data_IF_683857494110
#
_entry.id   IF_683857494110
#
_cell.length_a   1.000
_cell.length_b   1.000
_cell.length_c   1.000
_cell.angle_alpha   90.00
_cell.angle_beta   90.00
_cell.angle_gamma   90.00
#
_symmetry.space_group_name_H-M   'P 1'
#
loop_
_entity.id
_entity.type
_entity.pdbx_description
1 polymer ?
#
# COMPACT_ATOMS: atom_id res chain seq x y z
N UNK A 1 1.88 21.97 23.68
CA UNK A 1 2.05 22.65 22.01
C UNK A 1 1.95 21.42 21.03
N UNK A 2 1.86 21.92 19.75
CA UNK A 2 2.05 20.85 18.84
C UNK A 2 3.20 20.35 18.02
N UNK A 3 3.48 19.17 17.98
CA UNK A 3 4.96 19.03 18.19
C UNK A 3 4.77 18.36 16.44
N UNK A 4 5.96 19.49 15.90
CA UNK A 4 6.61 18.52 14.53
C UNK A 4 6.30 17.24 14.43
N UNK A 5 5.86 16.64 13.49
CA UNK A 5 6.42 14.94 13.39
C UNK A 5 7.83 15.18 12.44
N UNK A 6 8.68 14.89 12.59
CA UNK A 6 9.67 14.82 11.64
C UNK A 6 10.23 13.02 10.94
N UNK A 7 9.94 13.34 10.09
CA UNK A 7 10.04 11.40 8.87
C UNK A 7 11.69 12.00 8.71
N UNK A 8 12.39 11.42 9.40
CA UNK A 8 14.03 10.99 9.55
C UNK A 8 14.24 8.97 9.41
N UNK A 9 15.33 8.87 9.13
CA UNK A 9 15.76 7.48 8.91
C UNK A 9 15.58 7.07 10.23
N UNK A 10 15.30 7.39 11.79
CA UNK A 10 15.27 6.67 12.87
C UNK A 10 13.38 6.57 12.98
N UNK A 11 12.66 7.80 12.85
CA UNK A 11 11.04 6.99 12.44
C UNK A 11 10.90 6.51 11.29
N UNK A 12 11.79 5.64 9.84
CA UNK A 12 11.30 4.76 8.78
C UNK A 12 12.14 3.38 9.28
N UNK A 13 13.14 3.59 10.29
CA UNK A 13 13.81 2.18 11.06
C UNK A 13 12.65 1.36 12.32
N UNK A 14 11.90 2.56 12.94
CA UNK A 14 11.51 2.45 13.87
C UNK A 14 9.66 1.69 13.06
N UNK A 15 9.23 2.03 12.48
CA UNK A 15 8.07 1.45 11.55
C UNK A 15 8.26 0.69 10.71
N UNK A 16 9.43 -0.09 9.76
CA UNK A 16 9.66 -1.04 9.73
C UNK A 16 9.98 -1.87 10.37
N UNK A 17 10.56 -1.81 11.57
CA UNK A 17 10.82 -2.83 12.33
C UNK A 17 9.96 -3.30 13.25
N UNK A 18 8.55 -2.45 13.15
CA UNK A 18 7.05 -2.55 13.78
C UNK A 18 6.53 -3.89 12.92
N UNK A 19 7.01 -3.38 11.18
CA UNK A 19 6.21 -3.80 10.31
C UNK A 19 6.65 -5.59 10.10
N UNK A 20 7.82 -5.74 10.82
CA UNK A 20 8.84 -7.43 10.52
C UNK A 20 8.38 -8.04 11.27
N UNK A 21 7.42 -6.88 12.47
CA UNK A 21 7.34 -8.18 13.46
C UNK A 21 6.41 -8.13 13.90
N UNK A 22 5.57 -8.01 12.68
CA UNK A 22 3.71 -7.80 12.63
C UNK A 22 3.18 -9.26 11.95
N UNK A 23 2.20 -9.64 12.14
CA UNK A 23 2.00 -11.07 11.60
C UNK A 23 1.98 -10.98 10.43
N UNK A 24 1.37 -9.74 9.78
CA UNK A 24 0.97 -9.08 8.51
C UNK A 24 1.75 -8.77 8.17
N UNK A 25 3.00 -8.53 8.33
CA UNK A 25 4.28 -8.20 7.84
C UNK A 25 3.94 -6.27 7.11
N UNK A 26 3.54 -5.61 8.17
CA UNK A 26 3.38 -4.26 7.42
C UNK A 26 2.22 -3.46 9.11
N UNK A 27 3.10 -2.31 8.60
CA UNK A 27 2.58 -1.14 9.97
C UNK A 27 1.74 -0.20 9.30
N UNK A 28 1.03 0.95 9.69
CA UNK A 28 0.46 2.14 9.59
C UNK A 28 1.37 2.92 10.83
N UNK A 29 1.81 4.08 10.41
CA UNK A 29 2.11 5.24 11.47
C UNK A 29 0.93 6.20 11.27
N UNK A 30 0.05 6.44 11.72
CA UNK A 30 -1.03 7.52 11.37
C UNK A 30 -0.98 8.84 11.99
N UNK A 31 -0.72 10.28 10.84
CA UNK A 31 -0.37 11.77 11.27
C UNK A 31 -2.00 11.76 11.49
N UNK A 32 -2.79 11.77 11.64
CA UNK A 32 -4.28 12.19 11.73
C UNK A 32 -4.61 11.24 12.91
N UNK A 33 -5.26 12.33 13.66
CA UNK A 33 -5.48 11.72 15.06
C UNK A 33 -6.60 10.42 15.41
N UNK A 34 -7.86 9.86 14.58
CA UNK A 34 -8.65 8.99 14.67
C UNK A 34 -8.97 9.36 13.01
N UNK A 35 -10.10 7.81 13.08
CA UNK A 35 -10.58 7.29 12.03
C UNK A 35 -11.76 8.32 11.00
N UNK A 36 -12.21 9.42 11.97
CA UNK A 36 -13.22 10.38 11.60
C UNK A 36 -12.40 11.41 10.85
N UNK A 37 -10.86 11.39 10.92
CA UNK A 37 -10.42 12.61 10.19
C UNK A 37 -10.36 12.94 8.93
N UNK A 38 -10.85 13.87 8.03
CA UNK A 38 -11.17 14.50 6.49
C UNK A 38 -9.94 13.71 5.82
N UNK A 39 -8.73 13.68 6.46
CA UNK A 39 -7.43 13.48 5.72
C UNK A 39 -6.87 12.78 6.15
N UNK A 40 -6.35 11.04 5.55
CA UNK A 40 -5.80 10.09 6.19
C UNK A 40 -4.15 9.99 5.67
N UNK A 41 -3.61 10.72 5.52
CA UNK A 41 -1.99 10.42 5.83
C UNK A 41 -1.28 9.50 6.83
N UNK A 42 -0.50 8.69 6.77
CA UNK A 42 0.66 7.56 7.45
C UNK A 42 1.60 7.27 6.64
N UNK A 43 2.72 6.95 7.37
CA UNK A 43 3.12 6.05 6.75
C UNK A 43 2.73 4.50 6.73
N UNK A 44 2.93 3.86 5.71
CA UNK A 44 2.72 2.91 5.30
C UNK A 44 4.03 1.44 5.30
N UNK A 45 4.14 0.96 6.22
CA UNK A 45 5.31 0.13 6.12
C UNK A 45 5.51 -1.39 5.88
N UNK A 46 5.79 -1.72 4.67
CA UNK A 46 5.35 -2.92 4.17
C UNK A 46 7.07 -3.71 3.98
N UNK A 47 6.66 -5.30 4.29
CA UNK A 47 8.04 -5.79 4.30
C UNK A 47 7.52 -7.09 3.24
N UNK A 48 8.09 -7.71 2.43
CA UNK A 48 8.44 -8.77 1.38
C UNK A 48 7.80 -10.04 2.06
N UNK A 49 6.68 -10.60 1.76
CA UNK A 49 5.79 -11.74 2.36
C UNK A 49 4.58 -11.10 2.32
N UNK A 50 4.46 -9.56 2.80
CA UNK A 50 3.09 -8.95 3.23
C UNK A 50 2.13 -9.12 1.64
N UNK A 51 0.96 -9.70 1.87
CA UNK A 51 0.07 -9.61 1.21
C UNK A 51 -0.83 -8.93 1.31
N UNK A 52 -1.22 -7.52 0.21
CA UNK A 52 -2.48 -6.89 0.08
C UNK A 52 -3.46 -7.13 -1.31
N UNK A 53 -4.80 -7.95 -0.96
CA UNK A 53 -5.46 -7.96 -1.44
C UNK A 53 -5.65 -6.77 -2.76
N UNK A 54 -5.27 -7.05 -4.03
CA UNK A 54 -6.26 -5.81 -5.28
C UNK A 54 -7.68 -5.60 -4.90
N UNK A 55 -7.75 -3.95 -4.22
CA UNK A 55 -8.53 -3.19 -4.50
C UNK A 55 -8.99 -2.18 -5.73
N UNK A 56 -9.91 -1.35 -4.94
CA UNK A 56 -10.07 0.13 -5.35
C UNK A 56 -10.87 0.58 -4.67
N UNK A 57 -10.91 1.82 -4.49
CA UNK A 57 -11.80 3.22 -4.18
C UNK A 57 -12.98 3.50 -4.83
N UNK A 58 -14.42 3.52 -4.71
CA UNK A 58 -15.62 3.78 -5.52
C UNK A 58 -15.72 5.12 -4.69
N UNK A 59 -15.48 5.92 -3.87
CA UNK A 59 -15.88 7.29 -3.35
C UNK A 59 -14.71 8.15 -4.15
N UNK A 60 -15.10 9.22 -4.48
CA UNK A 60 -14.41 9.80 -5.69
C UNK A 60 -13.46 10.99 -5.27
N UNK A 61 -13.53 11.05 -3.36
CA UNK A 61 -12.54 11.14 -2.37
C UNK A 61 -11.80 10.59 -2.22
N UNK A 62 -11.51 9.45 -2.46
CA UNK A 62 -10.71 8.16 -1.92
C UNK A 62 -9.69 7.33 -3.04
N UNK A 63 -9.12 9.13 -4.00
CA UNK A 63 -8.22 9.14 -4.71
C UNK A 63 -6.98 8.45 -3.68
N UNK A 64 -5.92 7.73 -3.90
CA UNK A 64 -4.97 7.23 -3.02
C UNK A 64 -3.12 8.27 -3.84
N UNK A 65 -2.62 8.71 -3.15
CA UNK A 65 -1.43 9.05 -3.67
C UNK A 65 -0.37 8.44 -2.50
N UNK A 66 0.26 7.72 -3.17
CA UNK A 66 1.54 6.86 -2.36
C UNK A 66 3.29 7.57 -2.93
N UNK A 67 3.77 8.05 -2.39
CA UNK A 67 5.52 8.12 -2.55
C UNK A 67 6.38 7.39 -1.41
N UNK A 68 6.93 6.83 -2.00
CA UNK A 68 8.23 5.82 -1.66
C UNK A 68 9.65 6.29 -0.81
N UNK A 69 9.40 5.97 0.27
CA UNK A 69 10.48 7.34 1.14
C UNK A 69 11.73 6.12 1.72
N UNK A 70 11.65 5.03 1.24
CA UNK A 70 12.51 3.90 1.93
C UNK A 70 12.53 2.75 0.70
N UNK A 71 13.23 1.82 0.42
CA UNK A 71 13.04 0.66 -0.53
C UNK A 71 12.26 0.94 -1.73
N UNK A 72 12.10 -0.52 -2.46
CA UNK A 72 11.19 -0.32 -3.76
C UNK A 72 10.00 -1.07 -3.73
N UNK A 73 8.76 -0.23 -3.94
CA UNK A 73 7.77 -0.85 -4.05
C UNK A 73 6.78 -1.38 -5.54
N UNK A 74 6.67 -2.16 -5.86
CA UNK A 74 5.98 -2.66 -6.59
C UNK A 74 4.51 -2.07 -7.07
N UNK A 75 3.95 -2.15 -7.87
CA UNK A 75 1.90 -1.48 -8.03
C UNK A 75 1.74 -2.37 -9.18
N UNK A 76 0.48 -2.89 -9.10
CA UNK A 76 0.29 -3.84 -10.13
C UNK A 76 -1.20 -3.00 -10.39
N UNK A 77 -1.57 -2.20 -11.70
CA UNK A 77 -2.86 -2.35 -12.12
C UNK A 77 -3.50 -3.41 -13.03
N UNK A 78 -5.11 -2.96 -12.87
CA UNK A 78 -5.42 -4.43 -13.32
C UNK A 78 -7.34 -3.74 -13.92
N UNK A 79 -7.24 -4.33 -14.79
CA UNK A 79 -8.83 -4.29 -15.51
C UNK A 79 -10.01 -4.63 -14.75
N UNK A 80 -11.48 -4.84 -15.43
CA UNK A 80 -12.21 -5.11 -14.26
C UNK A 80 -12.33 -7.03 -14.48
N UNK A 81 -11.70 -7.59 -15.04
CA UNK A 81 -11.46 -8.86 -15.33
C UNK A 81 -10.25 -9.41 -14.48
N UNK A 82 -9.91 -8.76 -14.21
CA UNK A 82 -8.53 -8.50 -13.12
C UNK A 82 -6.93 -9.75 -14.28
N UNK A 83 -6.99 -8.80 -15.42
CA UNK A 83 -6.00 -8.91 -16.46
C UNK A 83 -5.10 -7.87 -15.78
N UNK A 84 -3.92 -7.66 -15.80
CA UNK A 84 -2.62 -6.65 -15.52
C UNK A 84 -2.88 -5.88 -16.96
N UNK A 85 -2.82 -4.08 -16.35
CA UNK A 85 -2.67 -3.65 -17.49
C UNK A 85 -1.18 -2.97 -17.57
N UNK A 86 -1.14 -2.67 -16.25
CA UNK A 86 0.32 -2.18 -16.01
C UNK A 86 0.86 -2.31 -14.99
N UNK A 87 2.36 -3.00 -14.53
CA UNK A 87 3.40 -2.51 -13.73
C UNK A 87 4.55 -1.58 -13.25
N UNK A 88 4.58 -1.16 -12.30
CA UNK A 88 5.37 0.23 -11.95
C UNK A 88 6.37 -0.21 -10.74
N UNK A 89 7.71 -0.25 -10.91
CA UNK A 89 8.43 0.24 -9.32
C UNK A 89 8.46 1.34 -9.12
N UNK A 90 8.46 1.88 -7.61
CA UNK A 90 8.22 3.11 -6.78
C UNK A 90 9.56 2.76 -6.44
N UNK A 91 10.54 3.95 -6.56
CA UNK A 91 11.89 3.91 -5.13
C UNK A 91 11.83 5.39 -5.21
N UNK A 92 12.56 5.84 -3.72
CA UNK A 92 13.31 6.73 -3.56
C UNK A 92 13.28 7.70 -4.59
N UNK A 93 14.78 6.91 -5.22
CA UNK A 93 15.62 7.97 -6.30
C UNK A 93 15.69 7.25 -7.56
N UNK A 94 14.02 6.84 -7.98
CA UNK A 94 14.49 5.90 -9.05
C UNK A 94 13.58 7.42 -10.15
N UNK A 95 13.76 6.89 -11.42
CA UNK A 95 12.68 7.27 -12.68
C UNK A 95 11.60 7.63 -12.21
N UNK A 96 10.81 6.82 -11.06
CA UNK A 96 9.50 7.08 -10.74
C UNK A 96 9.41 6.73 -9.00
N UNK A 97 9.03 7.52 -8.47
CA UNK A 97 8.92 7.70 -6.92
C UNK A 97 8.04 7.68 -6.28
N UNK A 98 7.13 7.54 -6.87
CA UNK A 98 5.22 8.03 -6.69
C UNK A 98 4.35 7.84 -7.66
N UNK A 99 2.86 7.58 -7.06
CA UNK A 99 1.45 7.28 -7.91
C UNK A 99 0.67 8.14 -6.96
N UNK A 100 -0.50 8.37 -8.00
CA UNK A 100 -1.88 9.01 -7.66
C UNK A 100 -2.79 8.35 -8.63
N UNK A 101 -3.36 7.53 -7.66
CA UNK A 101 -4.17 6.50 -7.75
C UNK A 101 -5.91 7.07 -8.05
N UNK A 102 -6.35 7.05 -9.32
CA UNK A 102 -7.41 7.54 -9.24
C UNK A 102 -8.60 6.56 -8.51
N UNK A 103 -9.35 6.77 -7.97
CA UNK A 103 -10.60 5.81 -7.96
C UNK A 103 -11.31 5.75 -9.05
N UNK A 104 -11.93 3.83 -8.36
CA UNK A 104 -12.24 2.76 -9.71
C UNK A 104 -11.32 2.07 -10.33
N UNK A 105 -9.80 2.45 -10.12
CA UNK A 105 -8.84 1.75 -10.41
C UNK A 105 -8.40 0.76 -9.76
N UNK A 106 -8.70 -0.67 -9.97
CA UNK A 106 -7.95 -1.99 -9.55
C UNK A 106 -6.61 -1.94 -9.37
N UNK A 107 -6.28 -1.59 -8.06
CA UNK A 107 -4.72 -1.75 -7.56
C UNK A 107 -4.27 -2.91 -7.04
N UNK A 108 -3.00 -3.25 -6.41
CA UNK A 108 -2.08 -4.06 -5.17
C UNK A 108 -0.89 -3.34 -4.96
N UNK A 109 0.19 -3.48 -3.88
CA UNK A 109 1.02 -3.16 -4.25
C UNK A 109 1.92 -4.42 -3.14
N UNK A 110 3.14 -4.27 -3.68
CA UNK A 110 3.70 -5.44 -2.70
C UNK A 110 5.78 -4.78 -2.34
N UNK A 111 5.85 -5.17 -1.34
CA UNK A 111 7.37 -4.79 -0.86
C UNK A 111 8.50 -5.54 -1.92
N UNK A 112 9.43 -5.21 -2.61
CA UNK A 112 10.58 -5.54 -3.30
C UNK A 112 11.60 -5.70 -2.38
N UNK A 113 11.87 -4.66 -1.65
CA UNK A 113 13.01 -4.92 -0.68
C UNK A 113 12.32 -4.93 0.98
N UNK A 114 13.54 -5.81 1.69
CA UNK A 114 13.12 -5.09 3.11
C UNK A 114 13.34 -3.80 3.54
N UNK A 115 12.26 -3.46 4.65
CA UNK A 115 12.25 -1.57 4.93
C UNK A 115 11.78 -0.98 4.22
N UNK A 116 10.46 -1.44 3.16
CA UNK A 116 9.63 -0.31 2.01
C UNK A 116 9.01 0.11 2.85
N UNK A 117 9.31 1.36 3.36
CA UNK A 117 8.09 2.39 3.29
C UNK A 117 7.82 4.17 2.53
N UNK A 118 6.36 3.90 2.41
CA UNK A 118 5.85 5.11 1.71
C UNK A 118 4.92 5.77 2.98
N UNK A 119 4.72 7.04 2.03
CA UNK A 119 3.88 7.82 3.11
C UNK A 119 2.55 7.84 1.89
N UNK A 120 1.58 7.31 2.13
CA UNK A 120 0.20 7.32 1.85
C UNK A 120 -0.53 8.88 1.94
N UNK A 121 -1.25 8.91 1.67
CA UNK A 121 -2.35 9.98 1.35
C UNK A 121 -3.65 9.86 0.71
N UNK A 122 -4.66 9.58 1.49
CA UNK A 122 -5.96 9.34 1.17
C UNK A 122 -7.59 10.75 1.27
N UNK A 123 -8.55 11.02 1.13
CA UNK A 123 -9.61 11.46 1.85
C UNK A 123 -10.06 10.33 3.15
N UNK A 124 -10.53 10.77 4.30
CA UNK A 124 -11.14 10.19 5.00
C UNK A 124 -12.77 9.75 4.86
N UNK A 125 -13.72 9.67 5.90
CA UNK A 125 -13.00 8.98 6.81
C UNK A 125 -12.44 7.84 6.72
N UNK A 126 -11.72 6.77 7.79
CA UNK A 126 -11.67 5.32 7.35
C UNK A 126 -13.49 4.29 6.93
N UNK A 127 -13.05 4.14 6.09
CA UNK A 127 -14.37 3.20 5.74
C UNK A 127 -13.61 1.61 5.10
N UNK A 128 -14.00 0.83 5.66
CA UNK A 128 -13.63 -0.78 5.39
C UNK A 128 -13.75 -0.83 3.90
N UNK A 129 -13.15 -1.29 3.19
CA UNK A 129 -13.75 -2.13 1.99
C UNK A 129 -14.74 -2.53 1.56
N UNK A 130 -15.75 -2.26 1.09
CA UNK A 130 -16.58 -2.92 0.33
C UNK A 130 -16.96 -4.18 -0.41
N UNK A 131 -17.90 -4.88 -0.85
CA UNK A 131 -17.38 -5.99 -1.48
C UNK A 131 -17.00 -6.18 -2.48
N UNK A 132 -18.08 -4.70 -3.33
CA UNK A 132 -17.56 -4.05 -4.73
C UNK A 132 -16.33 -3.06 -4.79
N UNK A 133 -15.54 -2.92 -3.90
CA UNK A 133 -14.05 -2.13 -3.53
C UNK A 133 -13.00 -3.82 -3.97
N UNK A 134 -13.16 -4.58 -3.70
CA UNK A 134 -12.84 -5.88 -3.40
C UNK A 134 -12.50 -6.44 -4.94
N UNK A 135 -11.49 -7.05 -5.13
CA UNK A 135 -10.86 -7.73 -6.24
C UNK A 135 -11.78 -9.30 -6.88
N UNK A 136 -12.92 -9.66 -7.17
CA UNK A 136 -13.23 -10.56 -6.76
C UNK A 136 -12.73 -12.11 -7.63
N UNK A 137 -11.51 -11.92 -8.07
CA UNK A 137 -10.63 -12.50 -8.94
C UNK A 137 -9.22 -13.04 -7.79
N UNK A 138 -9.37 -11.71 -6.77
CA UNK A 138 -8.07 -12.11 -6.20
C UNK A 138 -8.22 -13.30 -5.07
N UNK A 139 -7.36 -13.90 -4.27
CA UNK A 139 -7.89 -15.07 -2.75
C UNK A 139 -8.02 -13.57 -1.66
N UNK A 140 -9.02 -14.24 -0.71
CA UNK A 140 -8.87 -13.26 0.35
C UNK A 140 -7.98 -13.50 1.39
N UNK A 141 -7.43 -12.89 2.02
CA UNK A 141 -6.36 -12.55 2.84
C UNK A 141 -6.65 -13.88 3.70
N UNK A 142 -5.31 -14.65 4.17
CA UNK A 142 -5.89 -15.83 4.81
C UNK A 142 -5.76 -16.86 3.98
N UNK A 143 -6.31 -17.01 2.73
CA UNK A 143 -6.68 -18.46 2.00
C UNK A 143 -5.27 -18.61 1.54
N UNK A 144 -5.50 -20.22 1.22
CA UNK A 144 -4.27 -20.94 0.92
C UNK A 144 -3.58 -20.32 -0.86
N UNK A 145 -4.45 -20.21 -1.45
CA UNK A 145 -3.93 -19.53 -3.16
C UNK A 145 -3.09 -18.70 -2.27
N UNK A 146 -3.72 -17.76 -1.37
CA UNK A 146 -2.60 -16.56 -1.30
C UNK A 146 -0.93 -16.31 -1.63
N UNK A 147 -0.34 -17.06 -1.14
CA UNK A 147 1.00 -17.63 -0.85
C UNK A 147 1.35 -17.63 -2.84
N UNK A 148 0.75 -18.86 -3.44
CA UNK A 148 0.73 -18.91 -4.86
C UNK A 148 0.58 -17.27 -5.87
N UNK A 149 -0.61 -16.80 -5.44
CA UNK A 149 -1.23 -15.15 -6.30
C UNK A 149 -0.03 -14.20 -5.47
N UNK A 150 0.43 -14.44 -4.46
CA UNK A 150 1.44 -12.92 -4.69
C UNK A 150 2.40 -13.29 -4.76
N UNK A 151 3.17 -14.55 -5.53
CA UNK A 151 4.39 -15.23 -5.92
C UNK A 151 4.09 -14.33 -7.24
N UNK A 152 3.56 -14.84 -8.57
CA UNK A 152 2.60 -14.63 -9.49
C UNK A 152 2.47 -12.46 -9.60
N UNK A 153 2.50 -12.10 -8.65
CA UNK A 153 2.36 -10.63 -8.95
C UNK A 153 3.91 -10.28 -8.49
N UNK A 154 4.83 -11.00 -8.02
CA UNK A 154 6.15 -10.54 -7.61
C UNK A 154 7.09 -11.04 -8.72
N UNK A 155 6.81 -12.03 -9.66
CA UNK A 155 7.78 -12.40 -10.92
C UNK A 155 7.68 -11.49 -11.51
N UNK A 156 6.46 -10.65 -11.94
CA UNK A 156 6.22 -9.55 -12.65
C UNK A 156 7.62 -8.20 -12.16
N UNK A 157 8.00 -8.42 -11.55
CA UNK A 157 9.07 -7.45 -11.00
C UNK A 157 10.50 -8.03 -10.82
N UNK A 158 10.63 -9.08 -11.64
CA UNK A 158 11.97 -9.87 -11.44
C UNK A 158 12.56 -9.04 -12.80
#
# INVERSE_FOLDING_TARGET
MKIPLIIDQALLDSVSLEASRSPRQRKNRNFHADDAAPAHRLLNAIEPGSYLMPHRHLDANKDETMIVLRGRLGVVFFDQLGQVQQTVVLAPTGPVCGVDIPHGVYHTILALDPGTVMLEAKGGPYLPLAEAERAPWAPAEGAPEVAAYARSLRERFA
#
